data_IF_924384391137
#
_entry.id   IF_924384391137
#
_cell.length_a   1.000
_cell.length_b   1.000
_cell.length_c   1.000
_cell.angle_alpha   90.00
_cell.angle_beta   90.00
_cell.angle_gamma   90.00
#
_symmetry.space_group_name_H-M   'P 1'
#
loop_
_entity.id
_entity.type
_entity.pdbx_description
1 polymer ?
#
# COMPACT_ATOMS: atom_id res chain seq x y z
N UNK A 1 46.57 -20.10 -54.71
CA UNK A 1 45.47 -18.97 -54.61
C UNK A 1 44.35 -19.40 -54.70
N UNK A 2 44.02 -19.51 -53.45
CA UNK A 2 42.18 -19.22 -53.22
C UNK A 2 41.79 -19.58 -51.65
N UNK A 3 41.66 -18.32 -51.22
CA UNK A 3 41.58 -18.82 -49.44
C UNK A 3 40.47 -19.60 -48.89
N UNK A 4 40.19 -20.42 -48.10
CA UNK A 4 39.03 -20.70 -47.68
C UNK A 4 38.65 -19.38 -47.14
N UNK A 5 36.82 -18.79 -47.00
CA UNK A 5 36.25 -17.91 -45.81
C UNK A 5 35.15 -18.95 -45.29
N UNK A 6 35.89 -19.19 -43.69
CA UNK A 6 34.79 -19.76 -42.63
C UNK A 6 33.95 -18.77 -42.23
N UNK A 7 32.68 -18.60 -42.98
CA UNK A 7 31.61 -17.60 -42.76
C UNK A 7 31.22 -18.03 -41.18
N UNK A 8 31.89 -16.82 -40.39
CA UNK A 8 30.62 -16.64 -38.89
C UNK A 8 29.98 -16.12 -38.76
N UNK A 9 28.61 -17.19 -38.67
CA UNK A 9 27.41 -16.15 -38.63
C UNK A 9 27.50 -16.20 -36.82
N UNK A 10 27.35 -15.02 -36.87
CA UNK A 10 27.64 -14.22 -35.10
C UNK A 10 26.05 -13.95 -35.04
N UNK A 11 25.62 -14.72 -34.61
CA UNK A 11 24.13 -14.79 -33.61
C UNK A 11 24.45 -13.25 -31.98
N UNK A 12 23.83 -12.46 -32.91
CA UNK A 12 23.58 -11.13 -31.86
C UNK A 12 22.59 -12.49 -31.13
N UNK A 13 22.98 -12.57 -29.47
CA UNK A 13 22.07 -12.68 -28.65
C UNK A 13 21.43 -11.69 -28.16
N UNK A 14 20.70 -10.64 -28.85
CA UNK A 14 19.67 -10.11 -28.23
C UNK A 14 19.42 -9.77 -26.47
N UNK A 15 20.35 -9.67 -25.97
CA UNK A 15 20.21 -9.60 -24.43
C UNK A 15 19.16 -8.38 -24.07
N UNK A 16 17.96 -8.58 -23.98
CA UNK A 16 16.90 -8.19 -23.17
C UNK A 16 17.30 -7.70 -21.78
N UNK A 17 18.04 -6.39 -21.82
CA UNK A 17 18.29 -5.79 -20.78
C UNK A 17 16.92 -5.71 -20.29
N UNK A 18 16.01 -6.60 -19.00
CA UNK A 18 15.01 -5.80 -18.68
C UNK A 18 15.33 -4.78 -17.49
N UNK A 19 15.17 -3.29 -18.75
CA UNK A 19 15.61 -2.05 -17.72
C UNK A 19 13.39 -1.54 -17.10
N UNK A 20 14.05 -2.11 -16.11
CA UNK A 20 12.71 -1.47 -15.57
C UNK A 20 12.26 -0.23 -15.77
N UNK A 21 10.82 0.26 -16.19
CA UNK A 21 10.60 1.22 -16.47
C UNK A 21 10.84 2.18 -15.66
N UNK A 22 11.91 3.20 -15.02
CA UNK A 22 12.35 4.31 -14.43
C UNK A 22 11.10 4.99 -14.90
N UNK A 23 9.56 5.37 -14.01
CA UNK A 23 9.26 6.53 -14.51
C UNK A 23 9.85 7.71 -14.52
N UNK A 24 8.81 8.65 -15.96
CA UNK A 24 9.16 9.68 -16.21
C UNK A 24 8.30 10.96 -15.72
N UNK A 25 9.35 12.30 -15.56
CA UNK A 25 8.54 13.38 -14.90
C UNK A 25 7.57 13.57 -15.84
N UNK A 26 6.25 13.55 -15.56
CA UNK A 26 5.05 13.72 -16.33
C UNK A 26 4.59 12.58 -17.22
N UNK A 27 5.19 11.27 -16.92
CA UNK A 27 4.50 10.06 -17.04
C UNK A 27 3.31 10.36 -16.66
N UNK A 28 2.01 9.62 -18.32
CA UNK A 28 1.38 9.04 -17.92
C UNK A 28 1.10 8.07 -17.75
N UNK A 29 0.60 6.86 -16.90
CA UNK A 29 0.36 5.86 -17.10
C UNK A 29 -0.86 4.69 -17.35
N UNK A 30 -0.84 3.94 -18.20
CA UNK A 30 -2.08 3.36 -18.41
C UNK A 30 -2.40 1.91 -18.48
N UNK A 31 -3.69 1.48 -17.82
CA UNK A 31 -3.68 0.63 -17.23
C UNK A 31 -5.75 -0.14 -18.20
N UNK A 32 -5.03 -1.12 -19.01
CA UNK A 32 -6.43 -1.72 -19.86
C UNK A 32 -6.91 -2.96 -19.19
N UNK A 33 -8.20 -3.02 -19.31
CA UNK A 33 -8.96 -4.22 -19.06
C UNK A 33 -8.67 -5.43 -19.62
N UNK A 34 -9.44 -6.56 -19.04
CA UNK A 34 -9.63 -8.04 -20.42
C UNK A 34 -9.97 -7.77 -21.62
N UNK A 35 -10.26 -6.97 -21.85
CA UNK A 35 -11.00 -6.62 -23.35
C UNK A 35 -10.44 -5.70 -23.91
N UNK A 36 -8.94 -4.75 -23.05
CA UNK A 36 -8.50 -4.08 -24.05
C UNK A 36 -8.76 -2.56 -24.22
N UNK A 37 -9.57 -2.51 -22.91
CA UNK A 37 -10.35 -0.73 -23.00
C UNK A 37 -9.06 -0.55 -22.03
N UNK A 38 -9.10 0.62 -22.27
CA UNK A 38 -8.76 1.76 -21.25
C UNK A 38 -9.63 1.78 -19.75
N UNK A 39 -8.84 1.24 -18.78
CA UNK A 39 -9.85 1.16 -17.24
C UNK A 39 -9.13 2.29 -16.82
N UNK A 40 -8.16 2.32 -16.70
CA UNK A 40 -7.39 3.84 -15.52
C UNK A 40 -6.00 4.74 -16.77
N UNK A 41 -6.09 5.82 -16.22
CA UNK A 41 -5.34 6.84 -16.61
C UNK A 41 -4.23 7.48 -15.51
N UNK A 42 -3.29 7.24 -15.65
CA UNK A 42 -2.68 7.97 -13.61
C UNK A 42 -1.56 8.77 -14.38
N UNK A 43 -1.93 10.68 -13.74
CA UNK A 43 -0.54 11.39 -14.28
C UNK A 43 -0.11 11.73 -12.58
N UNK A 44 0.56 12.66 -12.59
CA UNK A 44 1.01 13.56 -11.33
C UNK A 44 -0.15 14.47 -10.69
N UNK A 45 -1.00 14.06 -11.32
CA UNK A 45 -2.38 15.20 -10.42
C UNK A 45 -3.76 14.47 -9.99
N UNK A 46 -3.51 12.83 -10.14
CA UNK A 46 -4.44 12.19 -10.07
C UNK A 46 -4.39 10.99 -11.08
N UNK A 47 -5.57 9.98 -10.61
CA UNK A 47 -6.62 9.06 -11.94
C UNK A 47 -7.79 9.11 -12.26
N UNK A 48 -7.58 8.90 -13.42
CA UNK A 48 -8.72 8.78 -14.16
C UNK A 48 -9.47 7.25 -14.79
N UNK A 49 -10.39 7.23 -13.73
CA UNK A 49 -11.23 5.73 -13.73
C UNK A 49 -12.41 5.70 -15.13
N UNK A 50 -11.80 4.55 -15.91
CA UNK A 50 -13.30 4.49 -17.19
C UNK A 50 -14.02 3.09 -16.78
N UNK A 51 -15.15 3.24 -17.10
CA UNK A 51 -16.42 2.32 -16.70
C UNK A 51 -17.15 2.18 -18.01
N UNK A 52 -16.97 1.41 -18.96
CA UNK A 52 -17.97 0.79 -20.04
C UNK A 52 -18.74 -0.49 -19.68
N UNK A 53 -19.95 0.00 -20.79
CA UNK A 53 -20.85 -1.34 -20.90
C UNK A 53 -20.64 -2.48 -21.43
N UNK A 54 -21.29 -3.86 -21.73
CA UNK A 54 -20.84 -5.03 -21.92
C UNK A 54 -20.30 -4.75 -23.53
N UNK A 55 -21.41 -3.34 -24.28
CA UNK A 55 -20.56 -3.08 -25.88
C UNK A 55 -19.51 -2.73 -26.20
N UNK A 56 -19.45 -2.26 -24.93
CA UNK A 56 -18.22 -1.37 -25.24
C UNK A 56 -18.11 0.05 -25.23
N UNK A 57 -19.40 0.91 -25.14
CA UNK A 57 -19.59 2.25 -25.22
C UNK A 57 -19.39 2.60 -23.69
N UNK A 58 -18.56 3.70 -23.40
CA UNK A 58 -18.17 4.50 -22.21
C UNK A 58 -19.05 4.79 -21.69
N UNK A 59 -19.68 4.11 -20.41
CA UNK A 59 -20.72 4.97 -19.33
C UNK A 59 -20.70 5.79 -18.41
N UNK A 60 -18.93 5.80 -17.82
CA UNK A 60 -18.59 7.06 -16.60
C UNK A 60 -16.81 7.27 -16.80
N UNK A 61 -16.71 8.11 -16.97
CA UNK A 61 -15.34 8.41 -16.58
C UNK A 61 -15.16 9.57 -15.01
N UNK A 62 -14.18 9.23 -14.51
CA UNK A 62 -14.47 9.15 -13.04
C UNK A 62 -12.61 10.14 -12.69
N UNK A 63 -12.37 11.71 -12.31
CA UNK A 63 -11.27 12.06 -11.95
C UNK A 63 -10.85 11.62 -10.68
N UNK A 64 -10.52 10.87 -10.26
CA UNK A 64 -9.70 10.56 -8.35
C UNK A 64 -8.83 11.37 -8.01
N UNK A 65 -8.65 11.53 -7.03
CA UNK A 65 -7.15 12.29 -6.59
C UNK A 65 -6.11 11.27 -6.11
N UNK A 66 -6.28 9.90 -6.76
CA UNK A 66 -5.50 8.74 -5.97
C UNK A 66 -4.11 8.91 -7.12
N UNK A 67 -2.92 9.44 -6.83
CA UNK A 67 -1.94 9.26 -7.47
C UNK A 67 -1.80 7.38 -7.97
N UNK A 68 -2.20 6.89 -7.88
CA UNK A 68 -2.09 4.89 -7.84
C UNK A 68 -2.66 4.60 -8.46
N UNK A 69 -2.81 3.89 -9.78
CA UNK A 69 -3.45 3.00 -10.28
C UNK A 69 -3.74 1.23 -9.75
N UNK A 70 -4.75 0.79 -10.42
CA UNK A 70 -5.37 -0.82 -10.15
C UNK A 70 -5.37 -0.54 -8.43
N UNK A 71 -5.57 0.22 -7.09
CA UNK A 71 -5.09 0.50 -5.94
C UNK A 71 -6.15 -0.13 -5.67
N UNK A 72 -6.94 -0.81 -6.12
CA UNK A 72 -7.65 -1.64 -5.51
C UNK A 72 -7.88 -3.61 -5.84
N UNK A 73 -6.48 -3.43 -6.72
CA UNK A 73 -6.32 -5.13 -7.12
C UNK A 73 -7.23 -5.61 -7.77
N UNK A 74 -8.38 -5.05 -9.14
CA UNK A 74 -9.21 -5.33 -9.79
C UNK A 74 -8.89 -5.85 -11.16
N UNK A 75 -7.69 -4.95 -11.47
CA UNK A 75 -7.21 -5.68 -12.86
C UNK A 75 -5.94 -6.77 -12.90
N UNK A 76 -6.15 -7.72 -13.38
CA UNK A 76 -5.38 -9.00 -13.20
C UNK A 76 -5.37 -9.76 -14.92
N UNK A 77 -4.36 -8.97 -16.03
CA UNK A 77 -4.64 -9.85 -17.17
C UNK A 77 -3.57 -10.38 -17.37
N UNK A 78 -2.40 -10.34 -16.26
CA UNK A 78 -1.17 -11.09 -17.22
C UNK A 78 -1.29 -12.48 -16.41
N UNK A 79 -1.46 -12.70 -15.63
CA UNK A 79 -2.20 -14.55 -15.02
C UNK A 79 -0.79 -14.61 -14.13
N UNK A 80 -0.63 -13.33 -13.05
CA UNK A 80 0.18 -13.53 -12.37
C UNK A 80 0.24 -13.60 -11.12
N UNK A 81 0.99 -13.33 -9.91
CA UNK A 81 0.80 -13.66 -8.47
C UNK A 81 0.61 -11.96 -7.87
N UNK A 82 1.02 -10.62 -8.65
CA UNK A 82 0.36 -9.63 -7.95
C UNK A 82 -0.69 -9.12 -9.19
N UNK A 83 -1.64 -8.01 -8.79
CA UNK A 83 -2.16 -7.62 -9.75
C UNK A 83 -1.61 -6.20 -10.68
N UNK A 84 -2.02 -6.22 -11.80
CA UNK A 84 -1.36 -5.54 -12.96
C UNK A 84 -1.01 -4.00 -12.21
N UNK A 85 0.33 -3.33 -12.82
CA UNK A 85 1.53 -2.39 -12.43
C UNK A 85 1.60 -2.39 -10.98
N UNK A 86 1.37 -3.29 -10.07
CA UNK A 86 2.26 -3.44 -9.42
C UNK A 86 3.51 -4.17 -9.28
N UNK A 87 4.56 -4.21 -8.63
CA UNK A 87 5.56 -4.69 -9.25
C UNK A 87 6.14 -5.65 -7.20
N UNK A 88 6.64 -6.95 -7.70
CA UNK A 88 6.73 -7.30 -6.41
C UNK A 88 8.28 -7.05 -6.05
N UNK A 89 8.46 -7.18 -4.73
CA UNK A 89 9.88 -7.05 -4.00
C UNK A 89 10.28 -8.27 -3.07
N UNK A 90 10.71 -9.25 -3.56
CA UNK A 90 11.21 -10.47 -2.95
C UNK A 90 12.01 -10.18 -1.56
N UNK A 91 12.14 -10.71 -0.19
CA UNK A 91 12.82 -10.60 0.68
C UNK A 91 14.09 -11.67 -0.30
N UNK A 92 15.36 -11.55 -0.07
CA UNK A 92 16.43 -12.69 -0.74
C UNK A 92 16.49 -12.97 0.85
N UNK A 93 17.14 -14.57 -0.24
CA UNK A 93 17.15 -16.07 1.11
C UNK A 93 16.34 -16.31 2.19
N UNK A 94 15.13 -15.79 1.62
CA UNK A 94 13.69 -15.88 2.72
C UNK A 94 12.65 -16.89 1.89
N UNK A 95 11.55 -17.21 2.47
CA UNK A 95 10.78 -17.95 1.10
C UNK A 95 9.59 -16.51 1.27
N UNK A 96 9.34 -16.34 -0.07
CA UNK A 96 8.21 -15.30 -0.13
C UNK A 96 6.97 -15.96 -1.62
N UNK A 97 5.68 -15.38 -0.68
CA UNK A 97 4.46 -15.79 -1.25
C UNK A 97 3.82 -14.61 -1.78
N UNK A 98 3.31 -14.80 -2.89
CA UNK A 98 2.31 -13.76 -3.53
C UNK A 98 1.27 -14.36 -3.86
N UNK A 99 0.11 -13.79 -3.98
CA UNK A 99 -0.95 -14.21 -4.11
C UNK A 99 -1.86 -13.17 -4.44
N UNK A 100 -3.12 -13.12 -5.65
CA UNK A 100 -4.43 -12.55 -5.34
C UNK A 100 -5.20 -13.46 -4.93
N UNK A 101 -6.31 -13.11 -3.52
CA UNK A 101 -6.89 -13.91 -3.16
C UNK A 101 -8.48 -12.92 -3.71
N UNK A 102 -9.13 -14.29 -3.81
CA UNK A 102 -10.28 -13.20 -4.85
C UNK A 102 -11.93 -13.65 -4.55
N UNK A 103 -12.01 -13.06 -2.86
CA UNK A 103 -13.18 -13.63 -1.99
C UNK A 103 -13.52 -12.44 -0.96
N UNK A 104 -14.52 -11.60 -0.97
CA UNK A 104 -15.90 -11.43 -1.97
C UNK A 104 -15.37 -10.30 -3.06
N UNK A 105 -13.65 -9.86 -2.93
CA UNK A 105 -13.06 -8.91 -3.74
C UNK A 105 -11.77 -9.04 -3.63
N UNK A 106 -11.14 -9.19 -4.88
CA UNK A 106 -9.44 -9.29 -5.34
C UNK A 106 -9.07 -8.06 -4.08
N UNK A 107 -8.11 -9.07 -2.96
CA UNK A 107 -7.12 -8.66 -2.68
C UNK A 107 -5.71 -9.03 -2.62
N UNK A 108 -4.73 -8.16 -2.41
CA UNK A 108 -2.86 -8.51 -2.56
C UNK A 108 -2.45 -9.31 -1.37
N UNK A 109 -2.26 -10.93 -1.37
CA UNK A 109 -1.94 -11.37 -0.35
C UNK A 109 -0.20 -11.32 -0.10
N UNK A 110 0.78 -11.43 0.24
CA UNK A 110 2.00 -11.07 0.41
C UNK A 110 2.06 -11.80 2.08
N UNK A 111 3.19 -12.53 1.96
CA UNK A 111 3.59 -14.08 3.25
C UNK A 111 5.23 -13.62 2.84
N UNK A 112 5.76 -13.76 3.62
CA UNK A 112 6.91 -14.25 4.12
C UNK A 112 7.77 -15.01 5.22
N UNK A 113 8.64 -15.43 5.27
CA UNK A 113 9.90 -16.12 6.37
C UNK A 113 11.23 -16.38 6.20
N UNK A 114 11.48 -16.36 7.29
CA UNK A 114 12.82 -16.05 7.30
C UNK A 114 13.55 -14.95 7.15
N UNK A 115 13.28 -14.16 6.93
CA UNK A 115 13.18 -12.57 6.31
C UNK A 115 14.58 -11.91 7.30
N UNK A 116 15.55 -11.63 7.08
CA UNK A 116 16.92 -11.17 7.19
C UNK A 116 16.76 -9.90 8.34
N UNK A 117 16.89 -9.24 9.49
CA UNK A 117 17.37 -8.06 9.86
C UNK A 117 16.63 -7.36 8.93
N UNK A 118 16.24 -5.98 8.97
CA UNK A 118 16.17 -5.19 8.03
C UNK A 118 15.97 -5.41 6.42
N UNK A 119 15.93 -6.45 6.27
CA UNK A 119 15.06 -6.82 4.78
C UNK A 119 13.59 -7.01 4.91
N UNK A 120 12.62 -6.92 3.86
CA UNK A 120 11.70 -7.08 3.89
C UNK A 120 11.23 -7.81 2.38
N UNK A 121 9.85 -7.86 2.89
CA UNK A 121 8.97 -8.47 1.72
C UNK A 121 7.93 -7.74 1.37
N UNK A 122 7.37 -7.40 -0.22
CA UNK A 122 6.62 -6.38 -0.25
C UNK A 122 5.74 -6.23 -1.79
N UNK A 123 5.80 -5.13 -2.26
CA UNK A 123 4.64 -4.93 -3.26
C UNK A 123 4.91 -3.56 -3.69
N UNK A 124 4.76 -2.97 -4.64
CA UNK A 124 5.02 -1.33 -4.93
C UNK A 124 4.88 -0.80 -5.97
N UNK A 125 4.75 0.32 -6.26
CA UNK A 125 4.20 1.06 -7.40
C UNK A 125 4.85 2.48 -7.33
N UNK A 126 5.46 2.78 -8.62
CA UNK A 126 6.03 3.94 -8.64
C UNK A 126 5.21 4.77 -9.54
N UNK A 127 5.04 6.05 -8.78
CA UNK A 127 3.94 7.27 -9.50
C UNK A 127 4.45 8.90 -9.34
N UNK A 128 4.66 9.10 -10.30
CA UNK A 128 4.84 10.74 -10.62
C UNK A 128 4.50 11.68 -8.88
N UNK A 129 5.07 12.47 -8.85
CA UNK A 129 5.02 13.35 -7.87
C UNK A 129 5.06 14.83 -8.12
N UNK A 130 4.47 15.85 -7.28
CA UNK A 130 5.11 16.93 -8.10
C UNK A 130 5.26 17.73 -6.03
N UNK A 131 6.61 18.68 -6.48
CA UNK A 131 7.68 18.89 -5.20
C UNK A 131 7.09 19.55 -3.74
N UNK A 132 7.15 19.87 -3.23
CA UNK A 132 6.71 21.01 -1.61
C UNK A 132 5.24 20.38 -1.41
N UNK A 133 4.49 19.07 -1.86
CA UNK A 133 3.14 19.16 -1.92
C UNK A 133 3.37 18.26 -0.48
N UNK A 134 1.99 18.43 0.38
CA UNK A 134 1.98 17.61 1.18
C UNK A 134 0.86 16.62 0.98
N UNK A 135 1.58 14.88 1.52
CA UNK A 135 0.73 13.75 0.73
C UNK A 135 0.07 13.02 1.84
N UNK A 136 -0.68 12.16 1.88
CA UNK A 136 -1.46 11.30 2.44
C UNK A 136 -1.21 9.95 1.49
N UNK A 137 -0.90 8.81 2.65
CA UNK A 137 -0.77 7.35 2.27
C UNK A 137 -1.90 6.87 2.88
N UNK A 138 -2.61 5.80 2.48
CA UNK A 138 -3.16 4.85 3.09
C UNK A 138 -3.31 3.46 2.27
N UNK A 139 -3.31 2.53 3.00
CA UNK A 139 -4.30 1.23 2.47
C UNK A 139 -5.01 0.45 3.78
N UNK A 140 -5.85 -0.25 3.25
CA UNK A 140 -6.70 -1.35 3.99
C UNK A 140 -5.90 -2.25 4.48
N UNK A 141 -5.54 -2.79 5.14
CA UNK A 141 -4.45 -4.19 5.67
C UNK A 141 -4.85 -5.11 6.24
N UNK A 142 -5.16 -6.43 6.23
CA UNK A 142 -5.28 -7.05 7.80
C UNK A 142 -4.04 -7.77 7.27
N UNK A 143 -3.71 -7.79 8.65
CA UNK A 143 -2.84 -8.66 9.48
C UNK A 143 -3.01 -10.36 9.76
N UNK A 144 -2.68 -11.23 9.10
CA UNK A 144 -3.07 -12.55 10.33
C UNK A 144 -2.04 -12.75 11.13
N UNK A 145 -0.49 -12.25 10.66
CA UNK A 145 0.29 -13.03 11.49
C UNK A 145 1.65 -11.78 11.31
N UNK A 146 2.10 -11.97 12.33
CA UNK A 146 3.15 -11.44 12.33
C UNK A 146 4.57 -11.69 13.64
N UNK A 147 5.83 -11.92 13.43
CA UNK A 147 6.91 -12.57 13.93
C UNK A 147 7.95 -11.86 14.00
N UNK A 148 8.66 -11.08 14.58
CA UNK A 148 9.94 -10.05 14.95
C UNK A 148 9.81 -9.77 13.10
N UNK A 149 8.97 -8.88 13.16
CA UNK A 149 8.14 -8.42 12.09
C UNK A 149 7.26 -7.07 11.92
N UNK A 150 7.36 -5.77 11.23
CA UNK A 150 6.32 -4.78 11.18
C UNK A 150 5.46 -4.91 10.19
N UNK A 151 4.31 -4.17 9.75
CA UNK A 151 4.46 -3.87 8.35
C UNK A 151 4.31 -2.43 8.17
N UNK A 152 4.58 -2.11 7.07
CA UNK A 152 5.34 -0.72 6.51
C UNK A 152 3.91 0.05 5.21
N UNK A 153 3.45 0.79 5.51
CA UNK A 153 3.45 1.39 4.37
C UNK A 153 4.54 2.50 4.35
N UNK A 154 4.95 2.81 3.06
CA UNK A 154 6.18 3.44 2.86
C UNK A 154 6.68 4.48 1.51
N UNK A 155 7.06 5.28 1.66
CA UNK A 155 6.91 5.93 0.45
C UNK A 155 8.30 6.85 0.27
N UNK A 156 9.17 6.22 -0.53
CA UNK A 156 10.57 7.06 -1.16
C UNK A 156 10.39 7.74 -2.06
N UNK A 157 11.24 8.98 -1.67
CA UNK A 157 11.33 9.72 -2.99
C UNK A 157 12.35 9.75 -4.00
N UNK A 158 12.02 9.79 -5.20
CA UNK A 158 13.23 9.97 -6.38
C UNK A 158 13.18 11.32 -7.30
N UNK A 159 13.95 11.21 -7.80
CA UNK A 159 14.83 12.46 -8.43
C UNK A 159 14.35 11.78 -9.93
N UNK A 160 14.89 12.93 -10.86
CA UNK A 160 14.39 12.60 -12.45
C UNK A 160 15.09 11.59 -12.63
N UNK A 161 16.13 11.73 -12.63
CA UNK A 161 17.45 10.71 -12.75
C UNK A 161 16.99 9.17 -12.51
N UNK A 162 16.10 9.07 -11.35
CA UNK A 162 15.92 7.63 -10.78
C UNK A 162 16.65 7.45 -9.77
N UNK A 163 16.95 8.15 -9.00
CA UNK A 163 18.02 8.34 -7.82
C UNK A 163 17.42 8.56 -6.61
N UNK A 164 17.56 7.85 -5.41
CA UNK A 164 16.75 8.33 -3.56
C UNK A 164 17.10 10.15 -3.54
N UNK A 165 16.27 10.65 -3.21
CA UNK A 165 16.35 12.06 -2.91
C UNK A 165 16.71 12.21 -1.35
N UNK A 166 17.54 11.00 -0.74
CA UNK A 166 17.86 10.84 0.49
C UNK A 166 17.29 11.92 1.56
N UNK A 167 15.86 12.34 1.38
CA UNK A 167 14.75 12.91 2.30
C UNK A 167 14.20 11.98 3.32
N UNK A 168 13.91 11.75 4.21
CA UNK A 168 13.09 11.51 5.30
C UNK A 168 11.99 11.14 4.05
N UNK A 169 11.72 9.50 4.46
CA UNK A 169 10.49 8.78 3.55
C UNK A 169 9.20 9.06 4.47
N UNK A 170 7.96 8.76 3.74
CA UNK A 170 6.66 9.14 4.83
C UNK A 170 6.40 7.45 4.63
N UNK A 171 6.13 7.09 6.05
CA UNK A 171 6.34 5.94 7.01
C UNK A 171 4.97 5.82 7.81
N UNK A 172 3.95 4.88 7.78
CA UNK A 172 3.01 4.20 8.43
C UNK A 172 3.26 3.24 8.89
N UNK A 173 3.83 2.31 10.03
CA UNK A 173 3.50 1.22 10.47
C UNK A 173 3.16 0.91 11.62
N UNK A 174 2.69 -1.02 11.33
CA UNK A 174 2.13 -1.70 12.39
C UNK A 174 2.54 -2.72 12.84
N UNK A 175 2.25 -3.27 13.98
CA UNK A 175 3.16 -4.39 14.53
C UNK A 175 2.45 -5.62 14.94
N UNK A 176 0.84 -5.41 14.79
CA UNK A 176 -0.02 -6.23 15.67
C UNK A 176 -0.76 -7.11 14.39
N UNK A 177 -1.54 -8.83 15.02
CA UNK A 177 -2.68 -9.32 14.13
C UNK A 177 -3.70 -8.43 14.29
N UNK A 178 -4.56 -7.94 13.08
CA UNK A 178 -5.95 -7.80 13.41
C UNK A 178 -6.82 -8.75 13.18
N UNK A 179 -6.75 -9.73 14.29
CA UNK A 179 -7.82 -10.94 14.07
C UNK A 179 -8.56 -11.16 13.07
N UNK A 180 -8.44 -11.15 12.01
CA UNK A 180 -8.88 -11.29 10.48
C UNK A 180 -10.03 -10.06 10.30
N UNK A 181 -9.76 -8.81 11.10
CA UNK A 181 -10.46 -7.32 10.58
C UNK A 181 -9.74 -6.53 9.71
N UNK A 182 -10.10 -6.08 8.57
CA UNK A 182 -9.18 -4.73 7.86
C UNK A 182 -9.25 -3.54 8.68
N UNK A 183 -8.02 -2.95 8.73
CA UNK A 183 -7.42 -1.62 9.31
C UNK A 183 -7.54 -1.01 8.37
N UNK A 184 -7.29 0.65 8.57
CA UNK A 184 -6.84 1.36 7.86
C UNK A 184 -5.37 2.04 8.17
N UNK A 185 -4.36 1.44 7.94
CA UNK A 185 -3.02 2.11 7.96
C UNK A 185 -2.71 3.36 7.28
N UNK A 186 -2.43 4.63 7.94
CA UNK A 186 -1.83 5.60 7.28
C UNK A 186 -0.96 6.42 7.75
N UNK A 187 -0.71 6.89 6.68
CA UNK A 187 0.49 7.80 7.04
C UNK A 187 0.51 9.31 6.30
N UNK A 188 1.38 9.75 6.62
CA UNK A 188 1.66 11.31 5.99
C UNK A 188 2.87 12.19 5.65
N UNK A 189 2.62 13.40 4.95
CA UNK A 189 4.91 13.86 4.89
C UNK A 189 4.74 14.81 3.46
N UNK A 190 5.51 15.19 3.17
CA UNK A 190 6.11 16.40 2.08
C UNK A 190 6.74 15.59 0.86
N UNK A 191 6.53 15.67 0.05
CA UNK A 191 7.26 15.37 -1.00
C UNK A 191 8.54 16.80 -1.08
N UNK A 192 9.77 15.61 -1.50
CA UNK A 192 10.95 17.03 -1.42
C UNK A 192 10.66 17.57 -2.70
N UNK A 193 11.40 18.65 -1.95
CA UNK A 193 12.00 19.86 -3.81
C UNK A 193 13.05 19.24 -4.70
N UNK A 194 13.27 18.30 -4.57
CA UNK A 194 14.09 17.67 -5.92
C UNK A 194 13.41 16.05 -5.99
N UNK A 195 12.26 16.01 -5.67
CA UNK A 195 11.62 14.55 -6.26
C UNK A 195 10.96 14.75 -6.80
N UNK A 196 11.12 13.64 -8.27
CA UNK A 196 10.10 13.75 -9.27
C UNK A 196 8.89 12.58 -9.54
N UNK A 197 9.31 11.63 -8.11
CA UNK A 197 8.94 10.13 -8.13
C UNK A 197 8.73 9.92 -7.15
N UNK A 198 7.18 9.13 -6.32
CA UNK A 198 7.39 8.53 -5.29
C UNK A 198 7.33 7.11 -5.68
N UNK A 199 8.18 6.04 -4.73
CA UNK A 199 7.67 4.86 -5.13
C UNK A 199 7.33 4.43 -3.76
N UNK A 200 5.50 3.79 -4.09
CA UNK A 200 5.20 3.70 -2.48
C UNK A 200 4.94 2.16 -2.54
N UNK A 201 4.83 1.57 -1.09
CA UNK A 201 5.20 0.21 -0.57
C UNK A 201 4.07 -0.27 0.04
N UNK A 202 3.24 -1.35 -0.38
CA UNK A 202 3.04 -2.57 1.31
C UNK A 202 4.43 -3.51 1.49
N UNK A 203 4.24 -3.34 2.42
CA UNK A 203 5.93 -4.19 3.36
C UNK A 203 5.40 -5.04 4.44
N UNK A 204 5.92 -5.91 4.75
CA UNK A 204 6.71 -6.63 5.81
C UNK A 204 7.75 -6.51 5.54
N UNK A 205 8.49 -5.80 7.23
CA UNK A 205 9.95 -5.52 7.44
C UNK A 205 10.37 -6.35 8.38
N UNK A 206 11.62 -7.22 8.60
CA UNK A 206 12.23 -7.20 9.48
C UNK A 206 12.60 -6.69 10.83
N UNK A 207 12.39 -7.30 11.46
CA UNK A 207 13.02 -6.07 12.56
C UNK A 207 13.91 -7.09 13.59
N UNK A 208 14.18 -7.79 13.32
CA UNK A 208 15.48 -9.24 13.53
C UNK A 208 15.87 -9.81 12.61
N UNK A 209 16.97 -11.10 13.06
CA UNK A 209 16.56 -12.16 12.13
C UNK A 209 15.53 -13.19 12.26
N UNK A 210 15.01 -13.65 10.88
CA UNK A 210 14.14 -15.02 11.13
C UNK A 210 12.61 -14.01 10.76
N UNK A 211 12.34 -12.98 10.42
CA UNK A 211 11.13 -12.23 11.15
C UNK A 211 10.26 -13.05 9.69
N UNK A 212 8.85 -12.93 10.05
CA UNK A 212 8.01 -13.36 9.10
C UNK A 212 6.77 -12.61 9.73
N UNK A 213 5.83 -13.11 8.24
CA UNK A 213 4.15 -12.58 8.04
C UNK A 213 3.70 -12.97 7.42
N UNK A 214 2.34 -12.59 7.14
CA UNK A 214 1.29 -12.56 6.34
C UNK A 214 0.42 -11.20 6.41
N UNK A 215 0.13 -10.94 5.50
CA UNK A 215 -1.00 -9.52 5.22
C UNK A 215 -1.45 -9.93 3.70
N UNK A 216 -2.79 -8.73 4.15
CA UNK A 216 -4.00 -8.89 2.69
C UNK A 216 -4.11 -7.70 2.82
N UNK A 217 -3.41 -6.88 1.52
CA UNK A 217 -3.77 -5.60 1.21
C UNK A 217 -4.87 -5.13 0.17
N UNK A 218 -5.52 -3.79 0.34
CA UNK A 218 -6.72 -3.93 -0.63
C UNK A 218 -6.38 -2.28 -0.50
N UNK A 219 -7.10 -1.16 -1.08
CA UNK A 219 -7.30 0.42 -1.62
C UNK A 219 -6.19 1.09 -1.08
N UNK A 220 -5.24 1.00 -2.02
CA UNK A 220 -3.35 1.69 -1.47
C UNK A 220 -3.97 3.34 -2.38
N UNK A 221 -4.33 4.30 -1.46
CA UNK A 221 -4.05 5.45 -2.02
C UNK A 221 -2.91 6.36 -1.67
N UNK A 222 -2.23 6.85 -2.64
CA UNK A 222 -1.49 8.53 -1.95
C UNK A 222 -2.36 9.60 -3.22
N UNK A 223 -1.96 10.85 -2.20
CA UNK A 223 -3.16 11.94 -2.53
C UNK A 223 -2.56 13.19 -2.16
N UNK A 224 -2.31 14.26 -2.76
CA UNK A 224 -1.99 15.43 -1.38
C UNK A 224 -3.02 15.70 -0.85
N UNK A 225 -3.15 16.17 0.32
CA UNK A 225 -3.67 16.96 1.18
C UNK A 225 -2.56 17.66 1.90
N UNK A 226 -3.59 18.06 3.59
CA UNK A 226 -3.17 18.16 4.60
C UNK A 226 -3.15 17.03 5.20
N UNK A 227 -2.03 16.90 6.48
CA UNK A 227 -1.79 15.93 7.24
C UNK A 227 -2.85 15.52 7.79
N UNK A 228 -2.64 13.90 7.73
CA UNK A 228 -3.83 13.13 8.63
C UNK A 228 -3.98 12.14 9.24
N UNK A 229 -3.19 12.47 10.58
CA UNK A 229 -2.29 11.48 11.66
C UNK A 229 -2.85 10.33 12.22
N UNK A 230 -4.28 10.74 11.78
CA UNK A 230 -5.10 9.48 12.27
C UNK A 230 -5.39 7.88 11.90
N UNK A 231 -4.85 6.80 12.23
CA UNK A 231 -5.21 5.86 11.98
C UNK A 231 -6.69 4.83 12.26
N UNK A 232 -6.89 3.83 11.05
CA UNK A 232 -7.98 3.48 11.75
C UNK A 232 -9.14 4.21 12.07
N UNK A 233 -9.68 5.50 11.21
CA UNK A 233 -10.37 6.10 11.32
C UNK A 233 -11.81 5.60 11.59
N UNK A 234 -12.05 4.82 10.80
CA UNK A 234 -13.29 4.00 10.13
C UNK A 234 -13.99 2.73 11.21
N UNK A 235 -12.81 3.44 12.39
CA UNK A 235 -13.06 2.30 13.98
C UNK A 235 -13.09 0.62 13.85
N UNK A 236 -12.36 0.46 12.45
CA UNK A 236 -12.80 -1.18 12.92
C UNK A 236 -11.92 -1.98 13.68
N UNK A 237 -12.64 -3.54 14.24
CA UNK A 237 -12.09 -4.13 15.12
C UNK A 237 -13.06 -5.14 15.74
N UNK A 238 -12.32 -6.25 16.11
CA UNK A 238 -13.58 -7.20 16.90
C UNK A 238 -13.29 -7.08 18.55
N UNK A 239 -12.47 -6.10 19.21
CA UNK A 239 -12.46 -6.66 20.28
C UNK A 239 -13.59 -5.49 20.63
N UNK A 240 -13.69 -5.09 22.06
CA UNK A 240 -14.12 -4.31 22.85
C UNK A 240 -13.73 -2.38 22.37
N UNK A 241 -12.31 -2.59 21.57
CA UNK A 241 -11.89 -0.99 20.94
C UNK A 241 -11.42 -1.45 19.84
N UNK A 242 -12.13 0.04 18.75
CA UNK A 242 -11.56 -0.50 17.38
C UNK A 242 -9.48 -0.54 17.02
N UNK A 243 -9.20 -1.85 16.54
CA UNK A 243 -8.06 -1.86 16.06
C UNK A 243 -7.08 -0.07 16.27
N UNK A 244 -5.89 -0.25 16.43
CA UNK A 244 -5.00 1.21 16.74
C UNK A 244 -5.44 1.96 17.47
N UNK A 245 -6.25 1.74 18.14
CA UNK A 245 -7.05 2.92 19.24
C UNK A 245 -6.54 2.42 20.65
N UNK A 246 -6.57 3.23 21.51
CA UNK A 246 -5.97 2.74 22.65
C UNK A 246 -7.56 3.49 23.99
N UNK A 247 -7.64 2.54 25.16
CA UNK A 247 -8.29 2.73 26.26
C UNK A 247 -7.96 3.54 27.20
N UNK A 248 -8.96 4.88 27.63
CA UNK A 248 -8.32 5.62 28.80
C UNK A 248 -9.72 5.20 29.56
N UNK A 249 -9.30 4.99 31.04
CA UNK A 249 -9.88 4.21 31.86
C UNK A 249 -10.04 5.22 33.31
N UNK A 250 -11.39 5.35 33.54
CA UNK A 250 -11.47 6.47 34.45
C UNK A 250 -11.46 5.85 35.83
N UNK A 251 -10.44 6.18 36.73
CA UNK A 251 -10.31 5.31 38.44
C UNK A 251 -11.05 5.38 39.17
N UNK A 252 -11.26 4.08 39.64
CA UNK A 252 -12.57 4.28 40.24
C UNK A 252 -13.89 4.14 39.67
N UNK A 253 -13.94 4.14 38.71
CA UNK A 253 -15.59 4.13 37.99
C UNK A 253 -15.92 2.98 37.52
N UNK A 254 -16.99 2.58 37.10
CA UNK A 254 -17.34 1.85 35.83
C UNK A 254 -16.80 1.83 34.32
N UNK A 255 -16.17 1.54 33.40
CA UNK A 255 -15.68 1.38 32.54
C UNK A 255 -16.26 0.21 31.47
N UNK A 256 -16.85 0.50 30.77
CA UNK A 256 -17.37 0.02 29.38
C UNK A 256 -17.28 0.50 28.07
N UNK A 257 -16.63 -0.76 27.24
CA UNK A 257 -15.99 -0.29 25.77
C UNK A 257 -16.85 -1.23 24.99
N UNK A 258 -17.23 -0.91 23.89
CA UNK A 258 -17.93 -2.13 22.49
C UNK A 258 -17.50 -1.62 21.18
N UNK A 259 -17.25 -1.82 20.39
CA UNK A 259 -17.23 -1.59 18.95
C UNK A 259 -18.79 -2.07 18.60
N UNK A 260 -20.03 -1.22 18.08
CA UNK A 260 -21.19 -1.32 17.78
C UNK A 260 -21.15 -1.70 16.13
N UNK A 261 -21.42 -2.51 15.72
CA UNK A 261 -21.48 -3.07 13.67
C UNK A 261 -22.96 -2.30 13.48
N UNK A 262 -22.92 -0.93 13.44
CA UNK A 262 -23.87 -0.61 12.20
C UNK A 262 -24.08 -0.51 10.95
N UNK A 263 -24.25 0.23 9.83
CA UNK A 263 -23.76 0.38 8.28
C UNK A 263 -22.21 1.05 8.57
N UNK A 264 -21.74 1.50 9.28
CA UNK A 264 -20.67 1.75 9.78
C UNK A 264 -20.26 1.16 11.42
N UNK A 265 -18.74 1.48 11.75
CA UNK A 265 -17.99 0.29 13.18
C UNK A 265 -18.33 1.89 13.95
N UNK A 266 -18.99 1.91 15.11
CA UNK A 266 -19.07 2.69 16.18
C UNK A 266 -18.18 2.41 17.22
N UNK A 267 -17.69 3.20 18.06
CA UNK A 267 -17.29 2.94 19.48
C UNK A 267 -18.20 3.41 20.22
N UNK A 268 -18.87 2.38 20.98
CA UNK A 268 -19.16 2.57 21.97
C UNK A 268 -18.35 3.09 23.23
N UNK A 269 -18.71 3.36 24.04
CA UNK A 269 -17.89 4.24 25.34
C UNK A 269 -19.02 4.64 26.40
N UNK A 270 -18.95 3.83 27.58
CA UNK A 270 -20.29 4.40 28.68
C UNK A 270 -19.35 3.89 30.03
N UNK A 271 -19.82 4.50 31.39
CA UNK A 271 -19.47 4.47 32.31
C UNK A 271 -19.97 5.16 33.38
N UNK A 272 -19.73 4.81 34.89
CA UNK A 272 -20.36 5.59 35.47
C UNK A 272 -19.61 5.61 36.96
N UNK A 273 -19.82 6.48 38.07
CA UNK A 273 -18.77 7.15 39.58
C UNK A 273 -17.63 7.24 38.47
N UNK A 274 -17.81 8.70 37.38
CA UNK A 274 -16.52 9.01 36.85
C UNK A 274 -16.36 10.52 37.75
N UNK A 275 -15.08 10.35 38.57
CA UNK A 275 -14.95 11.77 39.59
C UNK A 275 -15.05 13.14 38.51
N UNK A 276 -14.73 14.17 38.70
CA UNK A 276 -14.86 15.69 38.73
C UNK A 276 -13.49 15.75 38.54
N UNK A 277 -13.01 15.95 37.30
CA UNK A 277 -11.62 16.25 36.21
C UNK A 277 -11.24 14.53 35.74
N UNK A 278 -11.66 13.78 36.11
CA UNK A 278 -11.72 12.18 35.46
C UNK A 278 -12.08 12.40 34.21
N UNK A 279 -11.65 11.11 32.80
CA UNK A 279 -13.04 11.05 31.84
C UNK A 279 -12.50 9.25 31.37
N UNK A 280 -13.48 8.94 30.44
CA UNK A 280 -13.56 7.68 29.80
C UNK A 280 -13.26 8.23 28.12
N UNK A 281 -12.10 7.32 27.66
CA UNK A 281 -12.18 7.63 26.33
C UNK A 281 -11.29 6.52 25.30
N UNK A 282 -10.95 7.18 24.31
CA UNK A 282 -10.55 6.14 23.00
C UNK A 282 -9.27 7.34 23.01
N UNK A 283 -7.82 6.78 22.59
CA UNK A 283 -7.33 7.78 21.70
C UNK A 283 -6.24 7.30 21.23
N UNK A 284 -5.41 7.62 20.57
CA UNK A 284 -4.11 7.58 19.33
C UNK A 284 -3.21 8.12 19.80
N UNK A 285 -2.14 7.88 19.93
CA UNK A 285 -0.96 8.78 20.17
C UNK A 285 -0.44 8.75 18.76
N UNK A 286 -0.47 10.26 18.05
CA UNK A 286 0.24 10.45 17.14
C UNK A 286 1.35 10.88 17.73
N UNK A 287 2.24 10.61 16.48
CA UNK A 287 3.90 10.92 15.93
C UNK A 287 4.22 12.31 16.06
#
# INVERSE_FOLDING_TARGET
MLKKTISFLTCIILMLTYVASIARANETKYLYDIKGQLAEMASSEGTIEYQYDEQGNLLRKNKTNNLLVNSSFKQITKADDVADTWTKWPAPNASNEFAIVKTPKNVQKISGSGIKNWDYVGIYQETAVLPNRSINVNARINVEKLQNARVYLYVDYMTAEGKYTMAPSTIAEYNYPTNGGYITLAGSGTVPSNAAYARVYAMIRSVGDGGSGTIYVDSMRLWYGEENLLNNNELDGKSDVADTWMKWLAPNASNEFAIVKTPKNVQKISGSGIKNWDYIGIYQETA
#
